data_IF_259427013061
#
_entry.id   IF_259427013061
#
_cell.length_a   1.000
_cell.length_b   1.000
_cell.length_c   1.000
_cell.angle_alpha   90.00
_cell.angle_beta   90.00
_cell.angle_gamma   90.00
#
_symmetry.space_group_name_H-M   'P 1'
#
loop_
_entity.id
_entity.type
_entity.pdbx_description
1 polymer ?
#
# COMPACT_ATOMS: atom_id res chain seq x y z
N UNK A 1 13.68 7.09 -6.69
CA UNK A 1 13.13 5.72 -6.82
C UNK A 1 12.11 5.29 -6.41
N UNK A 2 10.53 4.88 -6.69
CA UNK A 2 9.53 4.64 -6.12
C UNK A 2 9.33 4.00 -4.46
N UNK A 3 8.45 4.18 -3.99
CA UNK A 3 8.25 3.20 -3.17
C UNK A 3 7.07 2.46 -3.20
N UNK A 4 7.22 1.14 -2.46
CA UNK A 4 6.54 0.09 -3.05
C UNK A 4 5.37 -0.48 -1.67
N UNK A 5 3.91 -0.28 -1.96
CA UNK A 5 3.72 -1.29 -0.60
C UNK A 5 3.64 -2.65 -1.19
N UNK A 6 4.06 -3.72 0.08
CA UNK A 6 3.99 -5.34 0.04
C UNK A 6 3.14 -5.88 0.56
N UNK A 7 2.91 -7.42 0.94
CA UNK A 7 2.52 -8.40 1.45
C UNK A 7 2.24 -7.80 2.83
N UNK A 8 2.82 -6.93 3.46
CA UNK A 8 1.91 -6.99 4.79
C UNK A 8 0.89 -6.24 5.08
N UNK A 9 0.22 -5.48 3.78
CA UNK A 9 -0.04 -4.48 4.32
C UNK A 9 -1.41 -5.15 3.88
N UNK A 10 -1.72 -5.97 3.22
CA UNK A 10 -2.98 -7.17 2.82
C UNK A 10 -3.75 -7.31 4.02
N UNK A 11 -5.11 -7.17 3.81
CA UNK A 11 -5.65 -7.42 5.37
C UNK A 11 -5.22 -6.34 6.80
N UNK A 12 -4.48 -5.91 6.54
CA UNK A 12 -3.49 -4.97 7.69
C UNK A 12 -4.11 -3.10 7.34
N UNK A 13 -4.25 -2.68 6.06
CA UNK A 13 -5.16 -1.47 5.51
C UNK A 13 -5.41 -0.79 6.59
N UNK A 14 -4.00 -0.04 7.44
CA UNK A 14 -4.26 1.14 8.70
C UNK A 14 -3.78 2.35 7.83
N UNK A 15 -3.72 2.81 6.63
CA UNK A 15 -3.96 4.01 6.02
C UNK A 15 -2.88 4.80 6.60
N UNK A 16 -2.73 4.96 7.74
CA UNK A 16 -1.46 6.14 8.31
C UNK A 16 -0.59 6.77 7.23
N UNK A 17 -0.40 5.96 5.75
CA UNK A 17 0.85 6.32 5.31
C UNK A 17 0.12 7.54 4.08
N UNK A 18 -0.96 7.90 4.19
CA UNK A 18 -1.76 8.60 3.32
C UNK A 18 -1.86 10.21 4.37
N UNK A 19 -1.72 10.15 5.62
CA UNK A 19 -2.07 11.80 5.62
C UNK A 19 -0.49 12.01 5.24
N UNK A 20 1.03 11.78 5.21
CA UNK A 20 1.83 12.17 5.39
C UNK A 20 2.32 12.30 3.91
N UNK A 21 1.90 11.65 2.78
CA UNK A 21 1.90 12.01 1.50
C UNK A 21 1.90 13.07 0.76
N UNK A 22 2.97 14.13 0.65
CA UNK A 22 2.83 14.92 0.28
C UNK A 22 2.02 15.63 -1.18
N UNK A 23 2.05 14.23 -2.19
CA UNK A 23 1.66 14.38 -3.69
C UNK A 23 0.76 13.39 -3.67
N UNK A 24 -0.24 12.73 -2.65
CA UNK A 24 -1.68 12.22 -2.71
C UNK A 24 -1.37 10.88 -3.65
N UNK A 25 -0.12 10.18 -3.76
CA UNK A 25 0.41 9.15 -4.91
C UNK A 25 -0.28 7.51 -4.48
N UNK A 26 -1.65 7.79 -2.95
CA UNK A 26 -2.09 6.30 -2.71
C UNK A 26 -3.01 6.01 -3.71
N UNK A 27 -3.48 4.75 -3.63
CA UNK A 27 -4.49 4.32 -4.37
C UNK A 27 -5.09 2.89 -3.65
N UNK A 28 -6.74 2.92 -3.50
CA UNK A 28 -7.17 2.20 -2.73
C UNK A 28 -7.89 0.63 -3.26
N UNK A 29 -7.34 -0.29 -2.90
CA UNK A 29 -8.10 -1.33 -2.93
C UNK A 29 -9.02 -1.94 -2.12
N UNK A 30 -9.86 -3.39 -2.13
CA UNK A 30 -10.30 -3.66 -1.17
C UNK A 30 -9.84 -4.17 0.33
N UNK A 31 -8.41 -4.31 -0.15
CA UNK A 31 -8.03 -5.12 1.12
C UNK A 31 -6.88 -4.43 1.22
N UNK A 32 -6.11 -3.80 0.46
CA UNK A 32 -4.55 -3.20 0.54
C UNK A 32 -4.70 -2.19 -0.49
N UNK A 33 -3.33 -0.75 -0.03
CA UNK A 33 -3.25 0.29 -0.63
C UNK A 33 -1.85 -0.05 -1.62
N UNK A 34 -1.87 0.85 -2.67
CA UNK A 34 -0.56 0.86 -3.69
C UNK A 34 -0.27 1.95 -3.82
N UNK A 35 1.00 2.26 -3.95
CA UNK A 35 1.56 3.67 -4.67
C UNK A 35 1.84 3.55 -6.04
N UNK A 36 1.36 4.85 -6.98
CA UNK A 36 1.33 5.10 -8.16
C UNK A 36 2.91 5.38 -8.27
N UNK A 37 4.02 4.68 -9.34
CA UNK A 37 5.43 5.06 -9.24
C UNK A 37 5.52 6.26 -9.65
N UNK A 38 4.76 6.30 -10.93
CA UNK A 38 5.41 7.64 -11.90
C UNK A 38 4.97 8.95 -10.79
N UNK A 39 4.08 8.98 -9.66
CA UNK A 39 3.74 10.47 -9.01
C UNK A 39 4.17 10.17 -7.87
N UNK A 40 5.03 9.14 -7.45
CA UNK A 40 6.11 9.32 -6.08
C UNK A 40 7.30 9.86 -6.31
N UNK A 41 7.29 10.72 -5.34
CA UNK A 41 8.60 11.87 -5.48
C UNK A 41 9.87 10.94 -4.58
N UNK A 42 9.86 10.09 -4.12
CA UNK A 42 10.81 9.82 -3.30
C UNK A 42 11.57 10.31 -2.22
N UNK A 43 10.50 11.16 -1.27
CA UNK A 43 10.46 11.24 0.12
C UNK A 43 10.80 11.00 0.95
N UNK A 44 9.98 9.13 0.88
CA UNK A 44 10.28 8.36 2.74
C UNK A 44 9.66 8.49 3.09
N UNK A 45 8.80 9.56 3.54
CA UNK A 45 7.96 10.09 4.76
C UNK A 45 6.90 9.01 5.29
N UNK A 46 6.53 8.56 4.47
CA UNK A 46 5.57 7.11 4.71
C UNK A 46 5.84 5.86 4.97
N UNK A 47 7.44 5.68 4.49
CA UNK A 47 7.54 4.04 5.18
C UNK A 47 7.42 4.05 6.52
N UNK A 48 8.04 4.97 7.50
CA UNK A 48 7.73 4.59 8.83
C UNK A 48 6.63 4.95 9.41
N UNK A 49 5.71 5.54 9.07
CA UNK A 49 4.58 5.54 9.51
C UNK A 49 3.72 4.64 9.12
N UNK A 50 4.10 3.36 8.74
CA UNK A 50 3.01 1.91 7.95
C UNK A 50 3.47 1.28 9.51
N UNK A 51 2.35 1.33 10.34
CA UNK A 51 2.33 0.12 11.46
C UNK A 51 2.63 -1.56 10.71
N UNK A 52 2.19 -1.88 9.50
CA UNK A 52 2.33 -3.08 9.22
C UNK A 52 4.20 -3.12 8.72
N UNK A 53 4.75 -2.10 8.66
CA UNK A 53 6.10 -2.10 7.93
C UNK A 53 6.26 -2.38 6.36
N UNK A 54 4.86 -2.27 5.96
CA UNK A 54 4.72 -2.82 4.61
C UNK A 54 5.22 -2.21 3.14
N UNK A 55 5.70 -0.65 3.77
CA UNK A 55 6.45 0.00 2.64
C UNK A 55 8.04 0.08 2.72
N UNK A 56 8.66 0.04 1.55
CA UNK A 56 9.58 -0.47 1.06
C UNK A 56 9.98 0.20 0.27
N UNK A 57 11.63 0.74 -0.05
CA UNK A 57 11.82 1.48 -1.57
C UNK A 57 12.07 0.52 -2.63
N UNK A 58 11.84 0.77 -3.72
CA UNK A 58 11.95 -0.36 -4.53
C UNK A 58 13.06 -0.59 -5.05
N UNK A 59 14.39 -0.09 -4.73
CA UNK A 59 15.85 -0.18 -4.61
C UNK A 59 16.19 -1.21 -3.76
N UNK A 60 15.21 -1.75 -2.89
CA UNK A 60 15.36 -3.00 -2.28
C UNK A 60 15.22 -4.55 -2.82
N UNK A 61 16.15 -5.49 -2.43
CA UNK A 61 16.04 -6.56 -3.60
C UNK A 61 14.73 -7.21 -3.01
N UNK A 62 14.45 -8.08 -4.37
CA UNK A 62 13.70 -8.77 -3.97
C UNK A 62 11.79 -8.12 -4.48
N UNK A 63 11.67 -7.15 -4.84
CA UNK A 63 10.64 -6.27 -4.80
C UNK A 63 10.42 -6.12 -6.61
N UNK A 64 10.86 -6.19 -7.60
CA UNK A 64 9.67 -6.41 -8.54
C UNK A 64 8.90 -7.00 -9.01
N UNK A 65 8.16 -7.62 -8.48
CA UNK A 65 6.48 -8.12 -7.72
C UNK A 65 5.81 -7.37 -7.49
N UNK A 66 6.47 -6.36 -6.56
CA UNK A 66 5.95 -5.37 -5.52
C UNK A 66 5.62 -4.17 -6.78
N UNK A 67 6.77 -3.49 -7.29
CA UNK A 67 5.93 -2.88 -8.40
C UNK A 67 5.45 -2.88 -9.51
N UNK A 68 5.21 -3.83 -10.17
CA UNK A 68 4.78 -4.18 -11.06
C UNK A 68 3.55 -4.19 -10.69
N UNK A 69 2.77 -4.72 -9.14
CA UNK A 69 1.33 -4.60 -8.54
C UNK A 69 1.26 -3.19 -8.48
N UNK A 70 2.14 -2.36 -7.88
CA UNK A 70 1.73 -1.20 -7.02
C UNK A 70 1.77 -0.11 -8.78
N UNK A 71 2.02 -0.56 -9.71
CA UNK A 71 2.33 -0.27 -11.11
C UNK A 71 0.44 -0.24 -11.47
N UNK A 72 0.21 -1.80 -11.98
CA UNK A 72 -0.89 -2.05 -12.29
C UNK A 72 -2.29 -1.70 -11.33
N UNK A 73 -2.19 -1.27 -10.16
CA UNK A 73 -3.13 -1.54 -9.36
C UNK A 73 -3.81 0.23 -9.23
N UNK A 74 -2.11 0.82 -9.15
CA UNK A 74 -2.38 2.39 -8.93
C UNK A 74 -3.12 2.97 -10.37
N UNK A 75 -3.24 2.53 -11.48
CA UNK A 75 -3.91 2.76 -12.94
C UNK A 75 -5.06 2.33 -12.91
N UNK A 76 -6.03 1.50 -11.75
CA UNK A 76 -7.09 1.23 -11.68
C UNK A 76 -8.24 1.18 -10.36
N UNK A 77 -8.01 1.19 -9.44
CA UNK A 77 -7.88 1.55 -8.10
C UNK A 77 -8.29 3.35 -8.11
N UNK A 78 -9.53 3.86 -6.79
CA UNK A 78 -9.41 4.95 -7.18
C UNK A 78 -8.59 5.61 -5.86
N UNK A 79 -8.54 6.75 -6.08
CA UNK A 79 -7.20 7.75 -4.91
C UNK A 79 -7.77 7.94 -4.05
N UNK A 80 -6.72 7.75 -2.53
CA UNK A 80 -7.37 7.79 -1.07
C UNK A 80 -5.98 8.89 -0.53
N UNK A 81 -6.62 9.97 -0.35
CA UNK A 81 -5.68 11.06 0.45
C UNK A 81 -6.69 11.20 2.04
N UNK A 82 -7.41 10.42 2.64
CA UNK A 82 -8.03 10.64 4.01
C UNK A 82 -7.50 9.25 4.52
N UNK A 83 -7.02 9.36 5.72
CA UNK A 83 -7.25 8.21 6.64
C UNK A 83 -8.43 7.72 6.85
N UNK A 84 -8.53 6.22 6.83
CA UNK A 84 -9.67 5.51 7.14
C UNK A 84 -9.49 4.59 8.28
N UNK A 85 -10.40 3.95 9.54
CA UNK A 85 -10.10 3.11 10.30
C UNK A 85 -10.03 1.92 9.77
N UNK A 86 -8.75 1.38 10.04
CA UNK A 86 -8.25 -0.36 9.95
C UNK A 86 -9.13 -1.50 9.98
N UNK A 87 -9.61 -2.65 9.28
CA UNK A 87 -9.89 -3.84 9.65
C UNK A 87 -9.83 -4.06 10.75
N UNK A 88 -11.33 -4.43 11.45
CA UNK A 88 -11.08 -4.74 13.08
C UNK A 88 -10.62 -6.28 13.28
N UNK A 89 -9.96 -7.07 11.77
CA UNK A 89 -8.73 -7.65 12.38
C UNK A 89 -7.61 -7.65 11.51
N UNK A 90 -7.06 -6.81 11.34
CA UNK A 90 -6.06 -6.19 11.09
C UNK A 90 -5.02 -6.40 12.01
N UNK A 91 -4.84 -6.71 13.33
CA UNK A 91 -3.98 -6.65 14.29
C UNK A 91 -3.63 -8.25 14.01
N UNK A 92 -4.54 -9.19 13.31
CA UNK A 92 -4.67 -10.70 13.64
C UNK A 92 -3.52 -10.88 12.45
N UNK A 93 -3.55 -9.95 11.29
CA UNK A 93 -3.01 -10.28 9.81
C UNK A 93 -1.67 -10.07 10.01
N UNK A 94 -1.03 -8.96 10.84
CA UNK A 94 0.06 -8.33 10.63
C UNK A 94 1.21 -9.42 10.66
N UNK A 95 2.51 -9.04 10.40
CA UNK A 95 3.46 -10.37 10.43
C UNK A 95 3.09 -11.73 10.07
N UNK A 96 1.97 -11.95 9.12
CA UNK A 96 1.45 -13.02 8.59
C UNK A 96 2.31 -13.05 7.35
N UNK A 97 3.30 -13.33 6.61
CA UNK A 97 3.24 -13.64 5.24
C UNK A 97 2.56 -14.58 4.23
N UNK A 98 2.67 -14.53 2.85
CA UNK A 98 2.29 -14.75 1.97
C UNK A 98 0.47 -14.43 1.85
N UNK A 99 0.19 -13.23 2.25
CA UNK A 99 -1.01 -12.83 2.25
C UNK A 99 -1.43 -12.63 1.00
N UNK A 100 -0.49 -12.37 0.03
CA UNK A 100 -0.85 -12.06 -1.65
C UNK A 100 -1.65 -12.88 -2.08
N UNK A 101 -1.24 -14.33 -2.06
CA UNK A 101 -1.89 -15.82 -2.49
C UNK A 101 -2.76 -16.22 -1.52
N UNK A 102 -2.76 -15.69 -0.07
CA UNK A 102 -3.70 -16.11 0.35
C UNK A 102 -5.69 -15.19 0.34
N UNK A 103 -5.07 -14.00 0.57
CA UNK A 103 -6.29 -12.83 0.71
C UNK A 103 -6.20 -11.59 -0.11
N UNK A 104 -4.67 -11.61 -1.07
CA UNK A 104 -5.34 -10.77 -2.36
C UNK A 104 -6.94 -10.58 -2.68
N UNK A 105 -7.35 -9.00 -2.61
CA UNK A 105 -8.46 -9.01 -3.55
C UNK A 105 -8.22 -7.51 -4.96
N UNK A 106 -8.61 -8.13 -6.09
CA UNK A 106 -8.10 -7.21 -7.34
C UNK A 106 -9.23 -6.27 -6.85
N UNK A 107 -10.34 -6.10 -6.40
CA UNK A 107 -11.39 -5.19 -6.72
C UNK A 107 -10.81 -3.61 -5.99
N UNK A 108 -11.89 -2.70 -6.28
CA UNK A 108 -11.08 -1.07 -5.83
C UNK A 108 -11.49 -1.37 -4.62
N UNK A 109 -11.28 -0.27 -3.76
CA UNK A 109 -11.91 -0.09 -2.39
C UNK A 109 -12.72 1.40 -3.07
N UNK A 110 -12.63 2.46 -2.16
CA UNK A 110 -14.08 2.95 -2.05
C UNK A 110 -13.51 4.51 -2.22
N UNK A 111 -11.94 4.72 -2.55
CA UNK A 111 -11.50 6.09 -2.47
C UNK A 111 -12.17 7.05 -1.71
N UNK A 112 -11.72 8.41 -2.02
CA UNK A 112 -12.00 9.43 -1.75
C UNK A 112 -12.38 10.79 -2.61
#
# INVERSE_FOLDING_TARGET
>A
MPYVVTDNCIRCKYTDCVEVCPVDCFYEGDNMLVIHPDECIDCGVCEPECPAEAIKPDTEPGLDKWLKINAEYADKWPNITLRKEPPADAASFDGVAGKFEAHFSPKPGEGD
#
